data_IF_209394452387
#
_entry.id   IF_209394452387
#
_cell.length_a   1.000
_cell.length_b   1.000
_cell.length_c   1.000
_cell.angle_alpha   90.00
_cell.angle_beta   90.00
_cell.angle_gamma   90.00
#
_symmetry.space_group_name_H-M   'P 1'
#
loop_
_entity.id
_entity.type
_entity.pdbx_description
1 polymer ?
#
# COMPACT_ATOMS: atom_id res chain seq x y z
N UNK A 1 40.58 41.06 65.24
CA UNK A 1 39.22 40.64 64.96
C UNK A 1 39.12 41.02 63.54
N UNK A 2 38.57 40.30 62.24
CA UNK A 2 37.53 40.50 61.10
C UNK A 2 38.39 39.51 60.38
N UNK A 3 37.51 38.68 59.76
CA UNK A 3 37.58 38.01 58.48
C UNK A 3 36.80 37.98 57.37
N UNK A 4 37.79 37.71 56.17
CA UNK A 4 37.34 37.73 55.17
C UNK A 4 36.40 38.43 54.07
N UNK A 5 37.27 38.85 52.97
CA UNK A 5 35.91 38.76 51.80
C UNK A 5 36.58 38.06 50.56
N UNK A 6 36.06 37.00 50.36
CA UNK A 6 36.36 36.17 48.81
C UNK A 6 35.42 36.80 47.71
N UNK A 7 36.04 37.16 46.75
CA UNK A 7 35.37 37.67 45.85
C UNK A 7 34.89 36.81 44.45
N UNK A 8 33.87 36.59 44.16
CA UNK A 8 33.18 35.67 43.02
C UNK A 8 32.54 36.60 42.00
N UNK A 9 33.31 36.86 40.90
CA UNK A 9 32.30 37.11 39.67
C UNK A 9 31.09 36.25 39.52
N UNK A 10 29.80 36.87 38.97
CA UNK A 10 28.95 36.67 38.53
C UNK A 10 28.04 37.08 37.48
N UNK A 11 28.78 36.97 35.94
CA UNK A 11 28.29 37.52 35.09
C UNK A 11 27.05 37.51 35.16
N UNK A 12 26.40 38.30 34.63
CA UNK A 12 24.76 38.51 34.63
C UNK A 12 24.65 38.42 33.20
N UNK A 13 24.13 37.38 32.12
CA UNK A 13 23.49 37.45 30.77
C UNK A 13 22.36 37.89 30.54
N UNK A 14 21.88 38.75 30.03
CA UNK A 14 20.86 39.26 30.01
C UNK A 14 19.90 38.78 28.77
N UNK A 15 18.82 38.08 29.33
CA UNK A 15 18.35 37.12 28.38
C UNK A 15 16.99 38.18 27.66
N UNK A 16 17.38 38.52 26.59
CA UNK A 16 16.00 39.42 25.38
C UNK A 16 15.09 38.11 25.08
N UNK A 17 14.24 37.61 25.68
CA UNK A 17 13.19 37.14 24.97
C UNK A 17 12.30 37.68 24.18
N UNK A 18 12.64 37.64 22.77
CA UNK A 18 11.95 38.14 22.02
C UNK A 18 11.18 36.83 21.25
N UNK A 19 9.71 37.48 21.97
CA UNK A 19 8.52 36.67 21.81
C UNK A 19 8.35 36.96 20.24
N UNK A 20 8.45 35.50 19.79
CA UNK A 20 7.85 35.15 18.74
C UNK A 20 6.62 34.87 18.66
N UNK A 21 5.53 35.67 18.83
CA UNK A 21 4.36 35.70 18.61
C UNK A 21 3.79 34.97 17.64
N UNK A 22 3.91 32.99 17.95
CA UNK A 22 3.79 32.24 16.60
C UNK A 22 1.91 33.08 16.59
N UNK A 23 1.55 33.37 15.31
CA UNK A 23 0.47 33.59 14.63
C UNK A 23 0.00 32.38 15.37
N UNK A 24 -1.66 32.18 15.64
CA UNK A 24 -2.28 30.48 16.14
C UNK A 24 -2.82 30.55 14.11
N UNK A 25 -2.26 29.34 13.55
CA UNK A 25 -2.47 28.72 12.64
C UNK A 25 -4.07 28.69 12.83
N UNK A 26 -4.45 29.77 11.97
CA UNK A 26 -6.14 29.73 11.81
C UNK A 26 -6.72 28.27 11.64
N UNK A 27 -7.31 27.77 12.50
CA UNK A 27 -7.52 26.28 12.83
C UNK A 27 -8.74 26.85 11.78
N UNK A 28 -9.10 25.68 10.69
CA UNK A 28 -10.17 25.59 9.31
C UNK A 28 -11.29 25.70 10.24
N UNK A 29 -12.35 26.71 9.64
CA UNK A 29 -13.83 27.03 10.19
C UNK A 29 -14.67 25.48 9.09
N UNK A 30 -15.99 25.09 9.59
CA UNK A 30 -16.66 24.79 8.97
C UNK A 30 -17.58 25.51 7.68
N UNK A 31 -17.21 25.14 6.43
CA UNK A 31 -17.80 25.99 5.29
C UNK A 31 -16.51 26.40 4.80
N UNK A 32 -15.13 26.53 4.73
CA UNK A 32 -14.08 27.09 4.34
C UNK A 32 -13.97 25.97 3.38
N UNK A 33 -13.46 27.18 2.37
CA UNK A 33 -13.16 26.45 1.01
C UNK A 33 -11.69 26.12 0.70
N UNK A 34 -11.41 24.98 0.35
CA UNK A 34 -10.07 24.71 -0.32
C UNK A 34 -10.35 25.13 -2.07
N UNK A 35 -9.28 25.91 -2.13
CA UNK A 35 -9.51 26.76 -3.46
C UNK A 35 -8.06 25.54 -4.06
N UNK A 36 -8.77 25.33 -4.98
CA UNK A 36 -8.16 24.81 -6.60
C UNK A 36 -7.76 25.41 -8.08
N UNK A 37 -7.62 24.60 -9.09
CA UNK A 37 -7.04 25.21 -10.51
C UNK A 37 -8.35 26.48 -10.59
N UNK A 38 -8.34 27.12 -10.99
CA UNK A 38 -9.27 28.66 -11.60
C UNK A 38 -10.62 29.18 -10.67
N UNK A 39 -9.82 29.21 -9.45
CA UNK A 39 -10.29 29.56 -8.15
C UNK A 39 -11.86 28.77 -8.42
N UNK A 40 -12.12 27.05 -8.41
CA UNK A 40 -13.05 26.50 -7.78
C UNK A 40 -12.85 25.56 -6.97
N UNK A 41 -13.85 25.48 -6.15
CA UNK A 41 -13.83 24.55 -4.80
C UNK A 41 -13.31 23.39 -5.45
N UNK A 42 -12.21 23.14 -4.50
CA UNK A 42 -12.35 21.37 -4.39
C UNK A 42 -11.91 20.61 -3.06
N UNK A 43 -12.49 21.50 -2.42
CA UNK A 43 -12.79 20.76 -0.93
C UNK A 43 -13.35 21.61 0.03
N UNK A 44 -14.27 21.28 0.87
CA UNK A 44 -15.00 21.70 1.80
C UNK A 44 -14.81 21.89 3.28
N UNK A 45 -14.92 22.36 4.39
CA UNK A 45 -14.48 21.68 5.50
C UNK A 45 -16.46 21.09 6.15
N UNK A 46 -16.07 19.97 7.00
CA UNK A 46 -17.37 19.75 7.83
C UNK A 46 -16.98 20.40 8.88
N UNK A 47 -18.26 20.30 9.54
CA UNK A 47 -18.14 20.39 11.44
C UNK A 47 -17.08 19.50 11.98
N UNK A 48 -16.64 18.59 11.30
CA UNK A 48 -15.58 17.65 12.08
C UNK A 48 -14.71 17.88 11.34
N UNK A 49 -14.17 19.01 10.85
CA UNK A 49 -12.79 19.85 10.37
C UNK A 49 -12.54 18.77 9.33
N UNK A 50 -13.25 17.53 8.33
CA UNK A 50 -12.69 16.75 7.10
C UNK A 50 -12.91 17.67 6.32
N UNK A 51 -12.50 17.31 5.25
CA UNK A 51 -12.18 17.98 3.69
C UNK A 51 -12.81 17.09 3.30
N UNK A 52 -14.31 17.66 2.79
CA UNK A 52 -15.26 16.68 1.78
C UNK A 52 -14.89 17.31 0.59
N UNK A 53 -14.16 16.85 -0.59
CA UNK A 53 -13.75 16.63 -1.55
C UNK A 53 -14.69 17.02 -2.85
N UNK A 54 -14.93 18.25 -3.60
CA UNK A 54 -15.51 18.91 -4.42
C UNK A 54 -15.32 17.88 -5.74
N UNK A 55 -15.84 17.10 -6.66
CA UNK A 55 -15.33 16.61 -7.96
C UNK A 55 -15.72 17.63 -9.21
N UNK A 56 -14.63 17.81 -10.04
CA UNK A 56 -15.30 18.21 -11.17
C UNK A 56 -16.15 17.12 -12.02
N UNK A 57 -16.92 17.90 -12.72
CA UNK A 57 -18.13 16.38 -13.38
C UNK A 57 -18.02 17.13 -14.78
N UNK A 58 -17.07 18.44 -15.29
CA UNK A 58 -16.85 18.94 -16.68
C UNK A 58 -15.74 19.22 -16.72
N UNK A 59 -15.03 19.55 -18.08
CA UNK A 59 -13.93 19.87 -18.73
C UNK A 59 -14.29 21.39 -17.90
N UNK A 60 -12.84 21.90 -17.73
CA UNK A 60 -13.02 23.34 -17.72
C UNK A 60 -11.29 23.95 -18.55
N UNK A 61 -12.00 24.69 -19.67
CA UNK A 61 -11.00 25.30 -20.57
C UNK A 61 -10.13 24.41 -21.27
N UNK A 62 -10.44 23.81 -21.68
CA UNK A 62 -9.68 22.34 -22.70
C UNK A 62 -8.80 21.15 -21.49
N UNK A 63 -8.84 21.53 -19.98
CA UNK A 63 -8.46 20.33 -19.08
C UNK A 63 -9.47 19.72 -19.01
N UNK A 64 -9.63 18.33 -18.95
CA UNK A 64 -10.34 17.35 -18.74
C UNK A 64 -10.68 17.54 -17.25
N UNK A 65 -12.19 16.91 -16.99
CA UNK A 65 -12.51 16.60 -15.83
C UNK A 65 -11.46 15.79 -14.94
N UNK A 66 -11.13 14.23 -15.82
CA UNK A 66 -10.50 13.63 -15.08
C UNK A 66 -8.77 13.79 -14.91
N UNK A 67 -8.54 15.29 -15.32
CA UNK A 67 -6.96 15.62 -15.37
C UNK A 67 -7.16 16.57 -13.58
N UNK A 68 -8.19 17.31 -13.39
CA UNK A 68 -8.65 18.19 -13.18
C UNK A 68 -8.81 17.23 -11.30
N UNK A 69 -9.55 16.12 -11.72
CA UNK A 69 -10.42 15.22 -10.50
C UNK A 69 -8.58 14.74 -9.51
N UNK A 70 -7.89 14.22 -10.35
CA UNK A 70 -6.30 13.97 -10.09
C UNK A 70 -5.63 15.18 -9.29
N UNK A 71 -6.02 16.43 -9.95
CA UNK A 71 -4.52 17.77 -9.62
C UNK A 71 -5.16 17.63 -8.35
N UNK A 72 -7.00 17.70 -7.98
CA UNK A 72 -7.37 18.07 -6.77
C UNK A 72 -7.27 17.42 -5.71
N UNK A 73 -7.36 16.05 -5.78
CA UNK A 73 -7.01 14.88 -4.97
C UNK A 73 -5.90 14.91 -4.81
N UNK A 74 -4.65 14.88 -5.46
CA UNK A 74 -3.52 15.50 -4.55
C UNK A 74 -3.15 16.46 -4.26
N UNK A 75 -3.55 17.65 -4.07
CA UNK A 75 -3.36 19.01 -3.26
C UNK A 75 -4.22 18.34 -1.86
N UNK A 76 -5.45 17.72 -1.91
CA UNK A 76 -5.82 17.10 -1.00
C UNK A 76 -4.87 16.30 -0.28
N UNK A 77 -4.53 15.42 -0.33
CA UNK A 77 -4.08 14.06 0.32
C UNK A 77 -2.19 14.07 -0.22
N UNK A 78 -1.84 14.70 -0.46
CA UNK A 78 -0.08 15.29 -0.49
C UNK A 78 0.04 15.29 0.76
N UNK A 79 1.57 15.37 1.23
CA UNK A 79 1.93 16.48 2.52
C UNK A 79 2.09 15.13 3.23
N UNK A 80 2.25 15.69 4.95
CA UNK A 80 2.84 14.92 5.86
C UNK A 80 1.55 15.58 7.21
N UNK A 81 1.24 16.69 7.16
CA UNK A 81 0.07 17.51 8.05
C UNK A 81 -1.30 16.27 8.39
N UNK A 82 -1.88 16.04 9.58
CA UNK A 82 -2.88 15.48 9.85
C UNK A 82 -3.75 16.16 9.13
N UNK A 83 -4.87 15.36 8.11
CA UNK A 83 -5.79 15.56 8.18
C UNK A 83 -6.94 14.22 7.87
N UNK A 84 -8.36 14.40 7.84
CA UNK A 84 -9.35 13.40 6.88
C UNK A 84 -9.91 14.07 5.31
N UNK A 85 -9.60 13.24 4.23
CA UNK A 85 -10.14 13.84 3.22
C UNK A 85 -11.61 12.62 3.38
N UNK A 86 -12.67 13.15 2.33
CA UNK A 86 -13.71 12.42 2.53
C UNK A 86 -14.00 12.51 0.98
N UNK A 87 -14.40 11.53 -0.05
CA UNK A 87 -14.51 11.14 -1.20
C UNK A 87 -16.48 11.19 -0.92
N UNK A 88 -17.60 11.62 -1.48
CA UNK A 88 -18.82 11.69 -1.09
C UNK A 88 -19.22 11.04 -1.53
N UNK A 89 -20.40 10.04 -0.60
CA UNK A 89 -21.00 8.87 -1.30
C UNK A 89 -21.66 8.87 -2.59
N UNK A 90 -21.76 7.98 -3.41
CA UNK A 90 -22.50 7.98 -4.47
C UNK A 90 -21.52 8.79 -5.24
N UNK A 91 -20.74 9.58 -5.20
CA UNK A 91 -19.94 9.77 -6.52
C UNK A 91 -18.87 8.78 -7.15
N UNK A 92 -18.90 9.56 -8.26
CA UNK A 92 -18.35 8.50 -9.60
C UNK A 92 -16.71 9.79 -10.12
N UNK A 93 -15.69 9.57 -9.51
CA UNK A 93 -14.69 10.32 -10.10
C UNK A 93 -13.41 9.70 -10.67
N UNK A 94 -13.51 9.97 -11.93
CA UNK A 94 -12.54 9.79 -12.76
C UNK A 94 -11.41 10.57 -12.74
N UNK A 95 -10.21 9.90 -12.99
CA UNK A 95 -8.78 10.49 -13.29
C UNK A 95 -7.83 9.72 -14.23
N UNK A 96 -7.06 10.88 -14.21
CA UNK A 96 -6.13 10.68 -15.71
C UNK A 96 -4.66 10.36 -15.12
N UNK A 97 -4.19 10.53 -14.12
CA UNK A 97 -3.14 10.06 -13.54
C UNK A 97 -2.76 9.96 -12.27
N UNK A 98 -1.75 9.21 -11.17
CA UNK A 98 -2.31 8.50 -10.03
C UNK A 98 -2.01 9.37 -9.30
N UNK A 99 -3.10 9.16 -7.86
CA UNK A 99 -3.11 9.71 -6.75
C UNK A 99 -2.10 9.59 -6.14
N UNK A 100 -1.39 10.84 -4.89
CA UNK A 100 -0.13 10.56 -4.42
C UNK A 100 -0.84 10.89 -3.20
N UNK A 101 -0.85 10.10 -1.75
CA UNK A 101 -0.96 10.35 -0.44
C UNK A 101 0.08 10.52 0.10
N UNK A 102 -0.03 10.73 0.85
CA UNK A 102 0.98 11.72 2.52
C UNK A 102 1.02 10.94 3.99
N UNK A 103 1.94 10.97 4.56
CA UNK A 103 0.95 10.68 5.94
C UNK A 103 0.64 11.32 6.43
N UNK A 104 -0.15 11.03 7.62
CA UNK A 104 -0.89 11.16 8.71
C UNK A 104 -2.53 11.64 8.07
N UNK A 105 -3.02 10.26 7.30
CA UNK A 105 -4.28 10.70 6.16
C UNK A 105 -5.11 9.49 6.64
N UNK A 106 -6.40 10.22 6.92
CA UNK A 106 -7.33 9.17 6.49
C UNK A 106 -8.02 9.28 5.30
N UNK A 107 -8.38 8.70 4.39
CA UNK A 107 -9.10 8.98 3.47
C UNK A 107 -10.32 8.24 3.56
N UNK A 108 -11.54 8.68 3.55
CA UNK A 108 -12.97 8.07 3.56
C UNK A 108 -13.77 8.03 2.03
N UNK A 109 -14.05 6.91 1.34
CA UNK A 109 -14.14 7.01 0.65
C UNK A 109 -15.80 5.81 0.47
N UNK A 110 -16.01 5.86 1.71
CA UNK A 110 -17.39 4.83 1.49
C UNK A 110 -18.62 4.82 0.47
N UNK A 111 -19.47 4.10 0.05
CA UNK A 111 -19.80 4.64 -1.48
C UNK A 111 -19.18 4.79 -2.60
N UNK A 112 -18.03 5.69 -2.72
CA UNK A 112 -17.41 6.18 -3.53
C UNK A 112 -16.76 5.34 -4.66
N UNK A 113 -16.95 5.65 -6.30
CA UNK A 113 -16.20 5.34 -7.30
C UNK A 113 -14.98 5.86 -8.17
N UNK A 114 -13.55 5.72 -7.37
CA UNK A 114 -12.43 6.34 -8.25
C UNK A 114 -12.30 5.45 -9.72
N UNK A 115 -12.17 5.78 -10.64
CA UNK A 115 -11.79 5.55 -12.11
C UNK A 115 -11.05 5.79 -12.93
N UNK A 116 -9.57 5.10 -12.38
CA UNK A 116 -8.36 5.55 -13.50
C UNK A 116 -8.58 5.42 -15.10
N UNK A 117 -8.32 6.37 -16.02
CA UNK A 117 -8.55 6.35 -16.77
C UNK A 117 -7.63 6.06 -18.35
N UNK A 118 -6.46 6.23 -17.98
CA UNK A 118 -5.31 6.11 -18.88
C UNK A 118 -4.28 4.89 -18.73
N UNK A 119 -3.50 4.51 -19.80
CA UNK A 119 -2.57 3.64 -19.14
C UNK A 119 -1.76 4.12 -18.45
N UNK A 120 -0.40 3.06 -17.68
CA UNK A 120 0.60 2.91 -17.33
C UNK A 120 0.75 4.24 -16.01
N UNK A 121 -0.62 3.95 -15.76
CA UNK A 121 -1.20 5.15 -14.07
C UNK A 121 -2.19 3.50 -13.38
N UNK A 122 -1.73 3.68 -11.88
CA UNK A 122 -2.18 3.31 -11.07
C UNK A 122 -3.62 4.28 -10.45
N UNK A 123 -3.90 3.67 -9.55
CA UNK A 123 -5.05 5.05 -8.64
C UNK A 123 -4.23 5.47 -8.17
N UNK A 124 -3.67 4.54 -7.04
CA UNK A 124 -3.16 5.49 -5.90
C UNK A 124 -1.41 4.92 -5.28
N UNK A 125 -0.44 5.98 -4.96
CA UNK A 125 0.56 5.55 -4.30
C UNK A 125 0.61 6.70 -3.31
N UNK A 126 2.29 6.32 -2.85
CA UNK A 126 2.51 7.40 -1.94
C UNK A 126 3.83 8.00 -2.83
N UNK A 127 4.35 8.78 -2.45
CA UNK A 127 5.68 9.32 -3.04
C UNK A 127 6.96 8.84 -2.45
N UNK A 128 8.00 8.63 -3.22
CA UNK A 128 9.67 7.65 -2.74
C UNK A 128 9.77 9.12 -1.56
N UNK A 129 10.05 9.02 -0.87
CA UNK A 129 10.54 9.98 0.44
C UNK A 129 11.77 9.73 0.89
N UNK A 130 11.68 8.42 1.28
CA UNK A 130 12.21 8.34 2.66
C UNK A 130 12.61 6.13 2.94
N UNK A 131 13.86 5.69 2.81
CA UNK A 131 13.29 4.63 2.88
C UNK A 131 13.48 3.81 4.40
N UNK A 132 13.80 2.56 4.88
CA UNK A 132 13.31 2.19 6.54
C UNK A 132 11.99 2.63 6.54
N UNK A 133 10.89 2.71 5.79
CA UNK A 133 9.37 2.67 6.35
C UNK A 133 9.26 3.49 7.12
N UNK A 134 9.60 4.63 6.57
CA UNK A 134 9.42 6.46 6.48
C UNK A 134 8.97 7.33 5.34
N UNK A 135 8.64 6.71 3.88
CA UNK A 135 8.01 7.57 2.86
C UNK A 135 7.18 7.71 2.61
N UNK A 136 6.18 6.99 3.61
CA UNK A 136 4.85 7.26 3.83
C UNK A 136 4.24 6.51 5.46
N UNK A 137 3.59 7.38 6.40
CA UNK A 137 3.63 6.40 7.67
C UNK A 137 2.40 7.04 8.46
N UNK A 138 1.27 6.26 9.11
CA UNK A 138 -0.02 6.58 9.68
C UNK A 138 -1.24 6.83 8.61
N UNK A 139 -1.22 5.89 7.87
CA UNK A 139 -2.65 6.23 6.80
C UNK A 139 -3.80 5.59 7.17
N UNK A 140 -4.66 5.41 7.22
CA UNK A 140 -6.28 5.12 6.55
C UNK A 140 -6.57 5.21 5.47
N UNK A 141 -7.37 4.23 4.81
CA UNK A 141 -7.57 3.97 3.25
C UNK A 141 -8.96 3.24 4.07
N UNK A 142 -10.35 3.98 3.76
CA UNK A 142 -11.53 3.60 4.18
C UNK A 142 -11.99 3.30 3.30
N UNK A 143 -12.86 2.56 2.73
CA UNK A 143 -14.10 2.47 1.60
C UNK A 143 -13.43 2.11 0.13
N UNK A 144 -14.89 2.64 -1.10
CA UNK A 144 -14.61 2.76 -1.88
C UNK A 144 -14.10 2.21 -3.04
N UNK A 145 -14.74 1.83 -4.61
CA UNK A 145 -14.48 1.02 -5.96
C UNK A 145 -13.83 1.78 -6.54
N UNK A 146 -12.00 1.26 -6.33
CA UNK A 146 -11.20 1.69 -7.01
C UNK A 146 -10.39 0.63 -8.61
N UNK A 147 -10.79 1.73 -9.73
CA UNK A 147 -10.90 0.74 -10.56
C UNK A 147 -9.46 1.41 -11.69
N UNK A 148 -8.31 0.25 -11.61
CA UNK A 148 -7.81 0.63 -13.00
C UNK A 148 -8.07 0.45 -14.21
N UNK A 149 -9.23 1.18 -15.02
CA UNK A 149 -10.11 0.43 -15.67
C UNK A 149 -8.91 0.43 -17.48
N UNK A 150 -8.46 1.20 -17.55
CA UNK A 150 -7.25 1.30 -18.42
C UNK A 150 -5.82 0.81 -18.07
N UNK A 151 -5.32 -0.64 -18.14
CA UNK A 151 -4.23 -1.50 -17.72
C UNK A 151 -3.34 -1.98 -18.43
N UNK A 152 -3.59 -1.61 -19.60
CA UNK A 152 -2.74 -2.93 -20.72
C UNK A 152 -1.23 -3.19 -20.34
N UNK A 153 -0.41 -1.88 -19.57
CA UNK A 153 1.07 -2.28 -19.54
C UNK A 153 1.08 -2.96 -17.72
N UNK A 154 -0.10 -3.47 -17.55
CA UNK A 154 -0.11 -4.37 -15.48
C UNK A 154 0.45 -3.47 -14.68
N UNK A 155 0.25 -2.02 -14.61
CA UNK A 155 0.49 -1.14 -13.07
C UNK A 155 -0.63 -1.35 -12.38
N UNK A 156 0.33 -1.45 -11.00
CA UNK A 156 -0.33 -2.09 -9.70
C UNK A 156 -1.66 -0.60 -9.63
N UNK A 157 -2.84 -1.06 -9.05
CA UNK A 157 -3.53 -0.34 -9.00
C UNK A 157 -3.53 1.21 -7.81
N UNK A 158 -3.35 -0.16 -6.47
CA UNK A 158 -2.82 0.37 -5.03
C UNK A 158 -1.19 0.21 -4.77
N UNK A 159 0.04 1.24 -4.64
CA UNK A 159 1.05 0.35 -4.61
C UNK A 159 1.65 1.56 -3.54
N UNK A 160 2.19 1.01 -2.28
CA UNK A 160 2.64 1.78 -1.24
C UNK A 160 4.10 0.99 -1.23
N UNK A 161 4.92 1.72 -0.74
CA UNK A 161 6.83 1.68 -1.06
C UNK A 161 7.09 2.03 -0.12
N UNK A 162 7.80 1.61 1.27
CA UNK A 162 8.81 2.28 2.02
C UNK A 162 8.44 3.01 3.09
N UNK A 163 7.13 2.46 3.44
CA UNK A 163 6.13 2.94 4.28
C UNK A 163 5.83 2.21 5.39
N UNK A 164 5.31 2.85 6.65
CA UNK A 164 4.57 2.37 7.95
C UNK A 164 3.17 2.39 8.22
N UNK A 165 2.44 1.61 8.92
CA UNK A 165 1.50 2.05 9.79
C UNK A 165 0.13 2.68 8.48
N UNK A 166 -0.16 1.56 8.25
CA UNK A 166 -0.98 1.83 6.94
C UNK A 166 -2.47 0.50 7.43
N UNK A 167 -3.78 0.73 7.23
CA UNK A 167 -4.68 0.56 7.39
C UNK A 167 -5.36 0.29 5.27
N UNK A 168 -6.14 -0.33 5.03
CA UNK A 168 -6.77 -0.50 4.07
C UNK A 168 -8.03 -1.04 4.27
N UNK A 169 -9.08 -0.89 4.54
CA UNK A 169 -10.32 -1.29 5.32
C UNK A 169 -11.64 -1.44 4.51
N UNK A 170 -12.18 -2.35 3.91
CA UNK A 170 -13.56 -2.46 3.37
C UNK A 170 -13.71 -1.68 1.90
N UNK A 171 -12.44 -1.68 1.30
CA UNK A 171 -12.40 -1.13 0.07
C UNK A 171 -12.62 -2.25 -1.23
N UNK A 172 -12.96 -2.20 -2.34
CA UNK A 172 -12.74 -2.78 -3.51
C UNK A 172 -11.90 -2.55 -4.55
N UNK A 173 -10.70 -3.30 -5.39
CA UNK A 173 -9.83 -2.84 -5.79
C UNK A 173 -9.88 -3.63 -6.90
N UNK A 174 -10.01 -3.20 -8.20
CA UNK A 174 -9.82 -3.82 -9.59
C UNK A 174 -9.20 -3.15 -10.14
N UNK A 175 -8.28 -4.43 -11.48
CA UNK A 175 -7.20 -4.52 -11.98
C UNK A 175 -7.12 -5.34 -12.86
N UNK A 176 -6.25 -5.55 -13.91
CA UNK A 176 -6.53 -6.51 -14.95
C UNK A 176 -5.55 -7.65 -14.08
N UNK A 177 -6.03 -8.61 -14.96
CA UNK A 177 -4.75 -9.95 -14.88
C UNK A 177 -3.08 -9.57 -15.59
N UNK A 178 -2.94 -9.08 -15.51
CA UNK A 178 -0.84 -8.19 -16.02
C UNK A 178 -0.81 -7.18 -14.70
N UNK A 179 -1.60 -6.95 -13.70
CA UNK A 179 -1.08 -6.18 -12.85
C UNK A 179 -1.41 -6.44 -11.59
N UNK A 180 -1.37 -5.70 -10.40
CA UNK A 180 -1.54 -6.06 -8.79
C UNK A 180 -2.77 -5.23 -8.50
N UNK A 181 -3.60 -5.47 -7.73
CA UNK A 181 -4.72 -4.56 -7.44
C UNK A 181 -3.83 -3.80 -5.73
N UNK A 182 -3.04 -4.41 -5.57
CA UNK A 182 -2.66 -3.81 -3.83
C UNK A 182 -1.00 -4.69 -4.13
N UNK A 183 0.15 -3.60 -4.09
CA UNK A 183 1.05 -3.54 -3.82
C UNK A 183 2.26 -3.11 -2.61
N UNK A 184 2.54 -4.04 -1.89
CA UNK A 184 3.34 -3.79 -0.30
C UNK A 184 4.93 -3.78 -0.41
N UNK A 185 5.85 -2.95 -0.66
CA UNK A 185 7.01 -2.89 -1.10
C UNK A 185 7.95 -2.42 0.16
N UNK A 186 8.67 -3.31 0.80
CA UNK A 186 9.35 -2.51 2.07
C UNK A 186 8.65 -2.12 3.12
N UNK A 187 6.96 -2.62 3.21
CA UNK A 187 6.25 -2.17 4.23
C UNK A 187 6.44 -2.22 5.52
N UNK A 188 5.91 -1.68 6.28
CA UNK A 188 5.69 -2.07 8.21
C UNK A 188 5.12 -2.08 8.66
N UNK A 189 4.22 -2.62 9.45
CA UNK A 189 3.15 -2.46 10.38
C UNK A 189 1.73 -1.96 9.53
N UNK A 190 1.28 -3.54 8.52
CA UNK A 190 -0.10 -2.82 7.67
C UNK A 190 -0.70 -4.06 7.70
N UNK A 191 -2.25 -3.40 7.89
CA UNK A 191 -3.63 -4.27 7.87
C UNK A 191 -4.11 -4.07 6.46
N UNK A 192 -4.42 -4.67 5.52
CA UNK A 192 -5.69 -4.84 4.43
C UNK A 192 -6.77 -6.13 4.72
N UNK A 193 -7.64 -4.92 5.23
CA UNK A 193 -8.96 -5.63 5.57
C UNK A 193 -10.19 -5.48 5.07
N UNK A 194 -11.17 -6.66 5.11
CA UNK A 194 -12.77 -6.59 4.67
C UNK A 194 -12.57 -6.05 3.18
N UNK A 195 -11.62 -5.79 2.45
CA UNK A 195 -11.73 -5.62 0.65
C UNK A 195 -12.17 -6.78 -0.01
N UNK A 196 -12.14 -6.16 -1.24
CA UNK A 196 -12.12 -7.02 -2.24
C UNK A 196 -11.26 -6.97 -3.14
N UNK A 197 -10.67 -7.77 -3.58
CA UNK A 197 -9.36 -7.27 -4.61
C UNK A 197 -9.48 -8.06 -5.79
N UNK A 198 -9.85 -7.95 -7.09
CA UNK A 198 -10.17 -8.69 -7.99
C UNK A 198 -8.99 -8.34 -9.10
N UNK A 199 -8.52 -9.09 -10.30
CA UNK A 199 -8.38 -8.93 -11.58
C UNK A 199 -9.51 -9.16 -12.45
N UNK A 200 -9.86 -8.23 -13.42
CA UNK A 200 -10.87 -8.37 -14.30
C UNK A 200 -10.36 -8.90 -15.69
N UNK A 201 -10.99 -9.07 -16.88
CA UNK A 201 -10.86 -9.12 -18.33
C UNK A 201 -10.13 -10.61 -18.92
N UNK A 202 -9.25 -10.10 -19.79
CA UNK A 202 -8.38 -11.55 -20.07
C UNK A 202 -7.09 -11.98 -19.35
N UNK A 203 -7.35 -12.93 -19.31
CA UNK A 203 -6.21 -13.74 -17.95
C UNK A 203 -5.38 -14.51 -19.44
N UNK A 204 -4.06 -14.21 -19.34
CA UNK A 204 -3.41 -15.46 -20.37
C UNK A 204 -3.36 -16.28 -19.53
N UNK A 205 -3.34 -17.98 -19.94
CA UNK A 205 -3.10 -19.30 -19.40
C UNK A 205 -2.32 -19.24 -18.53
N UNK A 206 -0.74 -18.64 -18.01
CA UNK A 206 0.25 -18.53 -17.76
C UNK A 206 0.61 -17.78 -16.91
N UNK A 207 -0.23 -16.68 -16.98
CA UNK A 207 -0.06 -15.77 -16.11
C UNK A 207 0.18 -16.02 -14.57
N UNK A 208 1.07 -15.05 -13.65
CA UNK A 208 1.69 -15.50 -12.49
C UNK A 208 1.27 -14.25 -11.74
N UNK A 209 1.05 -13.02 -12.12
CA UNK A 209 0.59 -11.67 -11.18
C UNK A 209 -0.10 -11.87 -10.20
N UNK A 210 0.27 -10.93 -9.27
CA UNK A 210 -0.71 -11.13 -8.23
C UNK A 210 -2.08 -10.25 -7.74
N UNK A 211 -2.79 -10.45 -7.43
CA UNK A 211 -3.70 -9.50 -6.66
C UNK A 211 -3.16 -8.73 -5.75
N UNK A 212 -3.02 -9.57 -4.60
CA UNK A 212 -1.99 -8.57 -3.75
C UNK A 212 -0.82 -9.63 -3.52
N UNK A 213 0.55 -8.59 -3.55
CA UNK A 213 1.88 -8.49 -3.68
C UNK A 213 2.67 -8.07 -2.42
N UNK A 214 3.01 -8.30 -1.84
CA UNK A 214 4.00 -8.14 -0.55
C UNK A 214 5.13 -8.32 -0.85
N UNK A 215 6.64 -7.63 -1.33
CA UNK A 215 7.60 -7.48 -2.22
C UNK A 215 8.58 -6.76 -1.27
N UNK A 216 9.59 -7.40 -2.17
CA UNK A 216 10.97 -6.94 -1.76
C UNK A 216 11.14 -5.41 -2.78
N UNK A 217 12.10 -4.78 -1.84
CA UNK A 217 12.13 -3.47 -2.98
C UNK A 217 13.61 -3.58 -3.49
N UNK A 218 13.74 -4.55 -4.39
CA UNK A 218 14.70 -4.54 -5.53
C UNK A 218 14.23 -4.10 -6.82
N UNK A 219 15.25 -4.09 -7.81
CA UNK A 219 14.93 -3.45 -9.53
C UNK A 219 14.32 -4.45 -9.84
N UNK A 220 14.39 -5.80 -10.04
CA UNK A 220 13.55 -6.76 -10.31
C UNK A 220 12.29 -6.72 -10.37
N UNK A 221 12.08 -6.91 -8.58
CA UNK A 221 10.76 -7.32 -8.05
C UNK A 221 10.00 -5.99 -8.38
N UNK A 222 10.18 -4.56 -7.55
CA UNK A 222 9.58 -3.28 -7.80
C UNK A 222 10.41 -2.53 -8.80
N UNK A 223 10.06 -2.98 -10.28
CA UNK A 223 10.90 -1.74 -10.91
C UNK A 223 9.90 -0.94 -11.21
N UNK A 224 8.70 -0.82 -11.18
CA UNK A 224 7.88 1.04 -10.49
C UNK A 224 8.81 1.96 -9.89
N UNK A 225 9.12 0.97 -8.50
CA UNK A 225 9.76 1.78 -7.12
C UNK A 225 11.61 2.29 -7.83
N UNK A 226 12.14 1.29 -8.87
CA UNK A 226 13.32 1.85 -8.86
C UNK A 226 13.13 3.24 -9.84
N UNK A 227 12.19 3.17 -11.03
CA UNK A 227 12.31 3.91 -12.09
C UNK A 227 11.95 5.26 -11.45
N UNK A 228 10.83 5.18 -10.13
CA UNK A 228 10.50 5.85 -9.64
C UNK A 228 11.97 6.69 -8.65
N UNK A 229 12.52 6.09 -7.54
CA UNK A 229 13.59 6.29 -6.78
C UNK A 229 14.98 6.09 -7.01
N UNK A 230 14.97 5.10 -7.78
CA UNK A 230 16.58 4.22 -8.50
C UNK A 230 17.09 3.65 -7.35
N UNK A 231 18.07 3.00 -7.04
CA UNK A 231 18.92 2.40 -6.49
C UNK A 231 18.55 2.26 -5.07
N UNK A 232 18.49 3.77 -4.27
CA UNK A 232 17.98 4.57 -3.02
C UNK A 232 17.25 3.48 -2.29
N UNK A 233 16.39 2.96 -3.07
CA UNK A 233 15.04 2.49 -2.69
C UNK A 233 14.46 0.93 -3.42
N UNK A 234 15.76 0.55 -3.98
CA UNK A 234 15.43 -0.86 -4.31
C UNK A 234 16.45 -1.83 -3.78
N UNK A 235 17.18 -1.22 -2.19
CA UNK A 235 17.99 -2.32 -1.48
C UNK A 235 17.91 -2.91 -0.92
N UNK A 236 17.01 -3.96 -1.58
CA UNK A 236 16.22 -5.16 -0.88
C UNK A 236 15.86 -5.20 0.62
N UNK A 237 15.04 -4.14 0.94
CA UNK A 237 14.27 -4.18 2.57
C UNK A 237 13.01 -4.85 1.86
N UNK A 238 13.29 -5.45 3.19
CA UNK A 238 11.63 -6.87 3.34
C UNK A 238 10.37 -5.88 4.10
N UNK A 239 8.71 -6.43 3.11
CA UNK A 239 8.07 -6.37 4.46
C UNK A 239 7.88 -6.92 5.61
N UNK A 240 7.28 -6.31 7.02
CA UNK A 240 7.26 -6.54 7.64
C UNK A 240 6.18 -6.32 9.07
N UNK A 241 5.08 -7.50 9.45
CA UNK A 241 4.07 -7.14 10.20
C UNK A 241 2.73 -6.69 9.46
N UNK A 242 2.89 -7.49 8.29
CA UNK A 242 1.63 -7.86 7.25
C UNK A 242 0.50 -7.98 8.03
N UNK A 243 -0.84 -7.80 8.12
CA UNK A 243 -2.01 -8.48 8.16
C UNK A 243 -3.03 -8.78 6.99
N UNK A 244 -3.64 -9.68 6.22
CA UNK A 244 -4.31 -9.68 5.39
C UNK A 244 -5.38 -10.06 5.93
N UNK A 245 -6.56 -10.04 6.51
CA UNK A 245 -7.84 -10.57 7.25
C UNK A 245 -9.42 -9.89 6.65
N UNK A 246 -9.91 -11.39 6.94
CA UNK A 246 -11.18 -11.30 6.14
C UNK A 246 -11.68 -10.64 4.28
N UNK A 247 -10.29 -10.67 3.77
CA UNK A 247 -10.63 -10.33 2.15
C UNK A 247 -11.48 -11.38 1.14
N UNK A 248 -11.83 -10.63 0.16
CA UNK A 248 -12.19 -11.75 -0.64
C UNK A 248 -10.96 -10.98 -1.96
N UNK A 249 -9.90 -12.69 -2.65
CA UNK A 249 -9.03 -11.57 -2.89
C UNK A 249 -9.22 -12.57 -4.43
N UNK A 250 -9.09 -12.26 -5.75
CA UNK A 250 -9.08 -13.24 -7.12
C UNK A 250 -7.82 -12.65 -7.93
N UNK A 251 -6.63 -13.31 -8.21
CA UNK A 251 -6.00 -12.64 -9.51
C UNK A 251 -5.26 -14.09 -10.15
N UNK A 252 -4.31 -13.61 -10.84
CA UNK A 252 -3.59 -14.61 -11.87
C UNK A 252 -3.25 -15.51 -10.75
N UNK A 253 -2.27 -15.12 -9.40
CA UNK A 253 -1.83 -15.98 -8.01
C UNK A 253 -2.74 -15.09 -7.82
N UNK A 254 -3.45 -15.24 -6.42
CA UNK A 254 -4.14 -14.45 -5.36
C UNK A 254 -3.22 -13.49 -4.66
N UNK A 255 -2.24 -14.20 -3.56
CA UNK A 255 -1.81 -13.50 -2.32
C UNK A 255 -0.03 -14.19 -2.94
N UNK A 256 1.16 -13.37 -2.86
CA UNK A 256 2.32 -13.88 -2.73
C UNK A 256 2.94 -12.79 -1.99
N UNK A 257 3.70 -13.51 -0.66
CA UNK A 257 4.88 -12.96 -0.44
C UNK A 257 6.40 -13.41 -1.64
N UNK A 258 7.22 -12.21 -1.60
CA UNK A 258 7.59 -12.92 -2.79
C UNK A 258 9.24 -12.21 -2.64
N UNK A 259 10.22 -13.19 -3.20
CA UNK A 259 11.55 -13.30 -3.12
C UNK A 259 12.41 -12.95 -4.44
N UNK A 260 13.37 -12.46 -3.92
CA UNK A 260 14.65 -11.80 -5.45
C UNK A 260 15.08 -13.15 -6.02
N UNK A 261 14.19 -13.74 -7.03
CA UNK A 261 14.41 -15.11 -7.51
C UNK A 261 15.53 -14.84 -8.94
N UNK A 262 15.72 -13.87 -9.33
CA UNK A 262 16.50 -12.91 -10.65
C UNK A 262 17.76 -11.95 -9.85
N UNK A 263 18.30 -11.88 -8.62
CA UNK A 263 19.09 -11.29 -8.11
C UNK A 263 19.70 -12.25 -7.00
N UNK A 264 20.62 -13.10 -7.00
CA UNK A 264 21.35 -13.57 -6.30
C UNK A 264 21.79 -12.73 -4.61
N UNK A 265 22.30 -11.26 -5.10
CA UNK A 265 22.66 -10.60 -3.85
C UNK A 265 21.58 -10.64 -2.83
N UNK A 266 20.06 -10.74 -3.32
CA UNK A 266 19.18 -10.58 -2.52
C UNK A 266 18.57 -12.03 -1.78
N UNK A 267 18.72 -12.94 -2.51
CA UNK A 267 18.17 -14.22 -2.80
C UNK A 267 17.86 -14.59 -1.56
N UNK A 268 18.77 -14.68 -0.11
CA UNK A 268 18.69 -14.21 1.20
C UNK A 268 18.27 -13.46 2.29
N UNK A 269 17.07 -12.51 1.66
CA UNK A 269 16.61 -11.73 2.37
C UNK A 269 14.73 -12.15 2.45
N UNK A 270 14.51 -11.72 3.85
CA UNK A 270 13.13 -12.52 4.24
C UNK A 270 12.23 -11.16 4.90
N UNK A 271 10.68 -11.68 4.05
CA UNK A 271 9.51 -10.90 5.13
C UNK A 271 9.52 -11.50 6.52
N UNK A 272 8.82 -11.25 7.35
CA UNK A 272 8.92 -11.25 8.34
C UNK A 272 7.58 -11.16 9.14
N UNK A 273 7.06 -11.86 9.76
CA UNK A 273 5.37 -11.59 10.86
C UNK A 273 4.30 -11.44 9.42
N UNK A 274 3.80 -11.89 8.58
CA UNK A 274 3.05 -12.12 7.57
C UNK A 274 1.78 -13.17 8.41
N UNK A 275 0.53 -12.24 8.32
CA UNK A 275 -0.71 -12.73 9.11
C UNK A 275 -2.08 -12.92 7.52
N UNK A 276 -2.66 -14.12 7.41
CA UNK A 276 -3.43 -13.74 6.75
C UNK A 276 -4.53 -15.23 7.41
N UNK A 277 -5.68 -14.64 7.86
CA UNK A 277 -6.45 -14.72 8.28
C UNK A 277 -7.69 -14.37 7.80
N UNK A 278 -8.58 -15.88 7.65
CA UNK A 278 -10.54 -15.01 7.52
C UNK A 278 -10.41 -15.00 5.99
N UNK A 279 -9.64 -15.14 5.11
CA UNK A 279 -9.71 -14.79 3.71
C UNK A 279 -10.48 -15.60 2.78
N UNK A 280 -11.17 -15.26 1.84
CA UNK A 280 -11.35 -16.44 0.92
C UNK A 280 -10.04 -15.84 -0.97
N UNK A 281 -9.20 -16.80 -0.62
CA UNK A 281 -8.42 -16.34 -1.97
C UNK A 281 -8.52 -17.21 -3.19
N UNK A 282 -8.71 -16.79 -4.16
CA UNK A 282 -8.44 -17.74 -5.73
C UNK A 282 -7.51 -17.31 -6.53
N UNK A 283 -6.54 -18.09 -6.66
CA UNK A 283 -5.24 -18.08 -7.67
C UNK A 283 -6.27 -18.54 -9.27
N UNK A 284 -6.07 -17.28 -10.38
CA UNK A 284 -7.32 -18.05 -11.16
C UNK A 284 -6.19 -18.89 -12.15
N UNK A 285 -4.87 -18.79 -12.44
CA UNK A 285 -4.07 -19.54 -13.09
C UNK A 285 -2.68 -19.79 -12.43
N UNK A 286 -2.43 -19.08 -11.03
CA UNK A 286 -0.83 -19.51 -10.76
C UNK A 286 -1.53 -20.00 -8.96
N UNK A 287 -0.91 -20.18 -8.03
CA UNK A 287 -1.34 -20.32 -6.58
C UNK A 287 -1.90 -19.76 -5.77
N UNK A 288 -3.25 -20.21 -5.47
CA UNK A 288 -3.77 -19.58 -4.36
C UNK A 288 -3.27 -18.42 -3.67
N UNK A 289 -2.62 -19.46 -2.63
CA UNK A 289 -1.33 -18.40 -2.00
C UNK A 289 0.03 -18.53 -1.66
N UNK A 290 0.88 -18.25 -2.13
CA UNK A 290 2.11 -18.53 -2.13
C UNK A 290 3.22 -17.56 -1.11
N UNK A 291 4.16 -17.94 -0.56
CA UNK A 291 4.77 -17.17 0.64
C UNK A 291 6.34 -17.64 0.49
N UNK A 292 7.31 -17.25 0.30
CA UNK A 292 8.55 -17.04 -0.49
C UNK A 292 8.98 -16.37 0.91
N UNK A 293 10.06 -16.72 1.39
CA UNK A 293 11.50 -16.47 2.54
C UNK A 293 10.56 -15.90 3.37
N UNK A 294 9.86 -16.59 4.27
CA UNK A 294 9.46 -15.72 5.29
C UNK A 294 9.14 -16.55 6.17
N UNK A 295 9.91 -16.06 7.57
CA UNK A 295 10.01 -16.41 8.95
C UNK A 295 9.18 -16.53 10.08
N UNK A 296 8.23 -15.59 10.01
CA UNK A 296 7.15 -15.62 11.31
C UNK A 296 5.71 -15.58 9.91
N UNK A 297 5.02 -16.97 10.53
CA UNK A 297 3.76 -16.46 9.67
C UNK A 297 2.77 -17.11 10.32
N UNK A 298 1.48 -16.66 10.34
CA UNK A 298 0.29 -17.50 10.68
C UNK A 298 -0.89 -17.39 9.31
N UNK A 299 -1.11 -18.38 9.12
CA UNK A 299 -2.27 -18.50 7.95
C UNK A 299 -3.25 -19.63 8.87
N UNK A 300 -4.78 -18.95 8.99
CA UNK A 300 -5.20 -19.29 9.59
C UNK A 300 -7.21 -19.06 9.49
N UNK A 301 -8.21 -20.16 9.14
CA UNK A 301 -9.36 -19.89 8.89
C UNK A 301 -9.40 -19.27 7.48
N UNK A 302 -8.49 -19.89 6.26
CA UNK A 302 -8.89 -19.40 4.98
C UNK A 302 -9.43 -20.11 4.34
N UNK A 303 -10.34 -20.00 2.84
CA UNK A 303 -9.97 -20.80 1.85
C UNK A 303 -9.55 -20.51 0.99
N UNK A 304 -8.28 -20.99 0.31
CA UNK A 304 -7.43 -21.43 -0.56
C UNK A 304 -7.79 -22.05 -1.41
N UNK A 305 -7.84 -21.40 -2.75
CA UNK A 305 -8.14 -22.26 -3.85
C UNK A 305 -6.98 -21.75 -5.24
N UNK A 306 -6.52 -22.73 -5.84
CA UNK A 306 -6.05 -22.51 -7.45
C UNK A 306 -7.15 -23.25 -8.25
N UNK A 307 -7.32 -22.35 -9.45
CA UNK A 307 -7.72 -22.93 -10.42
C UNK A 307 -6.98 -22.67 -12.09
N UNK A 308 -5.94 -22.50 -11.73
CA UNK A 308 -4.60 -23.15 -12.83
C UNK A 308 -4.93 -24.82 -13.34
N UNK A 309 -4.85 -24.80 -14.56
CA UNK A 309 -4.53 -25.89 -14.67
C UNK A 309 -3.46 -26.60 -15.31
N UNK A 310 -2.39 -25.99 -14.88
CA UNK A 310 -1.00 -26.93 -14.76
C UNK A 310 -1.02 -27.86 -13.83
N UNK A 311 -1.32 -29.09 -14.11
CA UNK A 311 -1.31 -30.25 -13.15
C UNK A 311 -0.34 -30.77 -12.64
N UNK A 312 1.08 -30.25 -13.05
CA UNK A 312 2.53 -30.74 -12.61
C UNK A 312 3.13 -30.01 -11.94
N UNK A 313 2.68 -28.26 -12.41
CA UNK A 313 3.75 -27.36 -12.10
C UNK A 313 3.16 -27.27 -10.67
N UNK A 314 4.67 -26.01 -10.27
CA UNK A 314 4.42 -25.70 -8.99
C UNK A 314 3.33 -24.51 -8.90
N UNK A 315 3.02 -23.95 -9.89
CA UNK A 315 1.73 -22.75 -9.99
C UNK A 315 0.71 -23.13 -9.73
N UNK A 316 0.24 -24.41 -9.65
CA UNK A 316 -1.43 -25.04 -9.46
C UNK A 316 -1.31 -25.69 -8.02
N UNK A 317 -0.59 -25.36 -7.16
CA UNK A 317 -0.56 -25.86 -5.82
C UNK A 317 -1.61 -24.35 -5.46
N UNK A 318 -2.59 -25.12 -4.18
CA UNK A 318 -3.32 -24.62 -3.45
C UNK A 318 -2.82 -23.42 -2.27
N UNK A 319 -1.91 -23.88 -1.40
CA UNK A 319 -1.04 -23.05 -0.74
C UNK A 319 0.16 -23.87 -1.20
N UNK A 320 1.22 -22.53 -1.44
CA UNK A 320 2.78 -22.79 -1.17
C UNK A 320 3.90 -21.98 -0.20
N UNK A 321 4.87 -22.69 0.67
CA UNK A 321 5.40 -21.84 1.44
C UNK A 321 6.65 -22.65 0.76
N UNK A 322 8.05 -21.91 0.65
CA UNK A 322 8.97 -21.99 0.03
C UNK A 322 9.88 -21.24 0.67
N UNK A 323 10.93 -21.81 1.34
CA UNK A 323 12.73 -21.08 1.80
C UNK A 323 13.34 -21.36 0.13
N UNK A 324 13.68 -20.40 -0.11
CA UNK A 324 14.08 -20.05 -1.34
C UNK A 324 15.53 -19.49 -0.82
N UNK A 325 15.97 -19.07 0.32
CA UNK A 325 16.89 -18.49 0.43
C UNK A 325 17.70 -18.58 1.73
N UNK A 326 18.70 -18.85 2.47
CA UNK A 326 19.35 -19.21 3.76
C UNK A 326 19.46 -18.31 4.38
N UNK A 327 19.19 -18.21 6.09
CA UNK A 327 18.79 -17.25 7.06
C UNK A 327 19.31 -18.00 8.46
N UNK A 328 19.99 -17.81 9.09
CA UNK A 328 20.23 -17.85 10.78
C UNK A 328 18.63 -17.63 11.27
N UNK A 329 17.80 -16.55 11.07
CA UNK A 329 16.87 -16.81 11.68
C UNK A 329 16.03 -17.91 11.60
N UNK A 330 15.89 -18.44 10.41
CA UNK A 330 15.12 -19.51 9.75
C UNK A 330 15.24 -20.87 10.84
N UNK A 331 16.04 -20.93 11.43
CA UNK A 331 16.18 -21.49 12.71
C UNK A 331 14.84 -21.87 13.85
N UNK A 332 14.79 -20.32 14.08
CA UNK A 332 13.83 -19.64 14.97
C UNK A 332 12.54 -19.36 14.31
N UNK A 333 12.25 -19.74 13.17
CA UNK A 333 10.85 -19.26 12.63
C UNK A 333 9.92 -20.14 12.90
N UNK A 334 8.81 -19.31 13.13
CA UNK A 334 7.47 -20.16 13.54
C UNK A 334 6.68 -20.50 12.37
N UNK A 335 5.94 -21.08 11.58
CA UNK A 335 5.10 -20.78 10.51
C UNK A 335 3.58 -21.73 10.87
N UNK A 336 2.52 -20.95 11.15
CA UNK A 336 1.43 -21.38 11.70
C UNK A 336 0.31 -21.45 10.71
N UNK A 337 0.08 -23.00 10.25
CA UNK A 337 -1.33 -23.07 9.43
C UNK A 337 -2.23 -24.12 10.03
N UNK A 338 -3.51 -23.14 10.12
CA UNK A 338 -4.72 -24.09 11.47
C UNK A 338 -6.05 -23.69 10.62
N UNK A 339 -6.92 -24.53 10.70
CA UNK A 339 -7.56 -24.11 10.06
C UNK A 339 -8.45 -23.78 8.80
N UNK A 340 -7.44 -24.23 7.73
CA UNK A 340 -7.74 -23.76 5.93
C UNK A 340 -8.53 -24.85 5.47
N UNK A 341 -9.00 -24.23 4.45
CA UNK A 341 -9.74 -25.12 3.52
C UNK A 341 -8.75 -24.88 2.26
N UNK A 342 -8.12 -25.89 1.54
CA UNK A 342 -6.73 -25.58 0.79
C UNK A 342 -7.21 -26.88 -0.66
N UNK A 343 -7.25 -26.01 -1.69
CA UNK A 343 -7.46 -26.72 -3.00
C UNK A 343 -6.47 -26.38 -3.85
N UNK A 344 -6.24 -27.11 -4.41
CA UNK A 344 -4.79 -26.87 -5.31
C UNK A 344 -5.48 -27.75 -6.77
N UNK A 345 -4.37 -27.92 -7.91
CA UNK A 345 -4.78 -29.07 -8.70
C UNK A 345 -3.38 -29.74 -8.82
N UNK A 346 -1.96 -29.62 -8.69
CA UNK A 346 -1.14 -30.41 -8.21
C UNK A 346 -1.31 -30.52 -6.92
N UNK A 347 -1.69 -30.21 -5.71
CA UNK A 347 -1.33 -30.19 -4.51
C UNK A 347 -2.03 -29.14 -3.57
N UNK A 348 -2.92 -29.38 -2.79
CA UNK A 348 -3.45 -28.46 -1.62
C UNK A 348 -2.35 -27.59 -0.98
N UNK A 349 -1.51 -28.00 -0.11
CA UNK A 349 -0.35 -27.68 0.33
C UNK A 349 0.65 -28.05 -0.68
N UNK A 350 2.01 -26.85 -0.50
CA UNK A 350 3.64 -27.49 -0.51
C UNK A 350 4.57 -26.55 0.45
N UNK A 351 4.72 -27.70 0.89
CA UNK A 351 6.17 -26.69 2.03
C UNK A 351 7.13 -27.35 1.61
N UNK A 352 7.77 -26.55 1.53
CA UNK A 352 9.25 -26.68 1.15
C UNK A 352 10.75 -25.84 1.25
N UNK A 353 11.77 -26.49 1.36
CA UNK A 353 12.84 -25.90 0.99
C UNK A 353 13.86 -25.80 0.03
N UNK A 354 14.36 -25.04 -0.74
CA UNK A 354 14.99 -25.19 -2.41
C UNK A 354 16.18 -24.44 -1.77
N UNK A 355 16.97 -24.00 -0.51
CA UNK A 355 17.92 -23.70 -0.38
C UNK A 355 19.77 -24.19 -0.64
N UNK A 356 19.87 -23.79 -2.09
CA UNK A 356 21.14 -24.33 -2.75
C UNK A 356 22.16 -23.90 -1.90
#
# INVERSE_FOLDING_TARGET
MKRKTFTTLVAALCLAVMGFAATPAYAATPGDEIIGWKKATIGVYDEAGRIVFQPYTRSIDGVSAAHLNANALNRLLNGNKQKTVVIPSGTTVSIDYTIRIGSNTTLIADGATIIQKVDNCGTLSNALTKTGYKSVQNVRIQGGTWKNAVNKKGVTAMRFAHGSNIVIDGATVITNYEGHAVELIAMKNVTVRNCVLKAEGKKKKKSVEEALQIDIATPKTAPGVYKEGGKKFTNGATCSNIKVLNNTIVGSRGVCANYASKEAKYKNKFHDKITIVGNKITGQSAEGLALFNTLNCTVKNNVIVTKSARKSESYSVGMRVTAMGKSSKAKKAKIVIQGNTIKGAKSGLAITSQTG
#
